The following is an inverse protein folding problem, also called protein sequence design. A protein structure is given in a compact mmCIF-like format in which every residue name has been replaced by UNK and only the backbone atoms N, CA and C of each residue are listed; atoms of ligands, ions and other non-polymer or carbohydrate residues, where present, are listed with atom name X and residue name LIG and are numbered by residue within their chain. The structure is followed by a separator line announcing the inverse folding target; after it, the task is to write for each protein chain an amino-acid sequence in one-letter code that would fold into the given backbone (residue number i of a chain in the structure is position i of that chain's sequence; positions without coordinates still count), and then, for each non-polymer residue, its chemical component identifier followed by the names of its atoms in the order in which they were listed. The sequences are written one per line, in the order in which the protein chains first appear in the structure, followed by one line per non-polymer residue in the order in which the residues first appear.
data_IF_485353930687
#
_entry.id   IF_485353930687
#
_cell.length_a   1.000
_cell.length_b   1.000
_cell.length_c   1.000
_cell.angle_alpha   90.00
_cell.angle_beta   90.00
_cell.angle_gamma   90.00
#
_symmetry.space_group_name_H-M   'P 1'
#
loop_
_entity.id
_entity.type
_entity.pdbx_description
1 polymer ?
#
# COMPACT_ATOMS: atom_id res chain seq x y z
N UNK A 1 2.27 -8.64 7.56
CA UNK A 1 1.91 -8.58 6.12
C UNK A 1 2.44 -6.71 5.47
N UNK A 2 2.69 -7.16 3.71
CA UNK A 2 2.75 -6.02 3.54
C UNK A 2 1.28 -5.68 2.18
N UNK A 3 0.71 -4.39 2.76
CA UNK A 3 -0.30 -3.92 2.50
C UNK A 3 -0.20 -2.74 1.38
N UNK A 4 -0.24 -2.63 0.01
CA UNK A 4 0.05 -1.77 -0.93
C UNK A 4 -1.18 -0.86 -1.31
N UNK A 5 -0.93 0.25 -1.42
CA UNK A 5 -2.32 1.52 -1.76
C UNK A 5 -1.58 2.28 -2.67
N UNK A 6 -2.64 2.64 -3.92
CA UNK A 6 -2.31 3.82 -4.69
C UNK A 6 -2.50 5.47 -4.15
N UNK A 7 -1.73 6.21 -4.16
CA UNK A 7 -2.30 7.31 -3.62
C UNK A 7 -2.68 8.41 -4.85
N UNK A 8 -3.87 8.33 -4.71
CA UNK A 8 -4.66 9.47 -5.83
C UNK A 8 -3.89 10.89 -5.13
N UNK A 9 -2.88 11.62 -6.42
CA UNK A 9 -1.98 12.59 -6.09
C UNK A 9 -3.10 13.82 -6.72
N UNK A 10 -3.98 14.16 -6.99
CA UNK A 10 -5.25 14.62 -6.76
C UNK A 10 -6.20 14.17 -5.84
N UNK A 11 -6.16 15.13 -4.49
CA UNK A 11 -7.58 15.00 -3.64
C UNK A 11 -9.11 15.40 -4.22
N UNK A 12 -9.90 14.85 -4.18
CA UNK A 12 -11.07 14.77 -4.73
C UNK A 12 -11.53 14.77 -6.06
N UNK A 13 -12.20 14.00 -6.66
CA UNK A 13 -12.94 14.18 -8.16
C UNK A 13 -11.81 13.85 -9.41
N UNK A 14 -10.68 13.45 -9.51
CA UNK A 14 -9.23 13.34 -10.78
C UNK A 14 -10.06 12.24 -11.02
N UNK A 15 -10.76 11.95 -12.36
CA UNK A 15 -10.03 10.89 -12.76
C UNK A 15 -8.76 9.91 -13.02
N UNK A 16 -8.72 8.70 -12.60
CA UNK A 16 -7.63 7.97 -12.71
C UNK A 16 -6.69 8.38 -13.80
N UNK A 17 -7.00 8.33 -14.86
CA UNK A 17 -6.51 9.00 -16.28
C UNK A 17 -6.06 10.37 -16.01
N UNK A 18 -6.34 11.30 -15.51
CA UNK A 18 -5.61 12.42 -14.92
C UNK A 18 -4.57 12.54 -13.97
N UNK A 19 -4.63 11.01 -13.46
CA UNK A 19 -2.72 11.55 -12.56
C UNK A 19 -1.67 11.27 -13.08
N UNK A 20 -0.92 12.11 -13.23
CA UNK A 20 0.07 12.34 -13.89
C UNK A 20 0.96 11.61 -13.26
N UNK A 21 1.10 11.34 -12.00
CA UNK A 21 2.07 10.37 -11.39
C UNK A 21 1.23 9.29 -10.42
N UNK A 22 1.43 8.38 -10.93
CA UNK A 22 0.90 7.24 -10.27
C UNK A 22 1.88 6.72 -8.92
N UNK A 23 1.82 6.77 -7.75
CA UNK A 23 2.45 6.91 -6.15
C UNK A 23 1.53 5.98 -5.65
N UNK A 24 2.70 4.64 -5.36
CA UNK A 24 2.50 3.86 -4.45
C UNK A 24 2.92 4.12 -2.98
N UNK A 25 2.40 3.58 -2.30
CA UNK A 25 3.06 3.40 -0.69
C UNK A 25 2.55 1.83 -0.25
N UNK A 26 3.73 1.24 0.08
CA UNK A 26 3.64 -0.27 0.57
C UNK A 26 3.43 0.08 2.38
N UNK A 27 3.14 -0.22 3.48
CA UNK A 27 3.23 -0.57 4.74
C UNK A 27 3.27 -1.97 5.08
N UNK A 28 3.67 -2.34 6.31
CA UNK A 28 3.79 -3.28 7.11
C UNK A 28 2.57 -3.28 8.37
N UNK A 29 1.52 -4.28 8.37
CA UNK A 29 0.68 -4.30 9.12
C UNK A 29 0.16 -5.95 9.37
N UNK A 30 -0.95 -5.79 10.71
CA UNK A 30 -1.17 -7.57 11.27
C UNK A 30 -2.30 -7.18 10.38
N UNK A 31 -3.62 -5.78 9.98
CA UNK A 31 -4.44 -5.57 9.52
C UNK A 31 -4.58 -4.83 8.57
N UNK A 32 -5.38 -4.76 7.33
CA UNK A 32 -6.06 -3.88 6.71
C UNK A 32 -6.42 -2.48 7.12
N UNK A 33 -7.23 -2.88 8.28
CA UNK A 33 -7.59 -1.37 8.93
C UNK A 33 -6.17 -0.56 9.93
N UNK A 34 -5.35 -1.41 10.23
CA UNK A 34 -3.98 -1.05 11.00
C UNK A 34 -3.15 -0.61 9.71
N UNK A 35 -2.86 -0.91 8.35
CA UNK A 35 -2.71 -0.20 7.32
C UNK A 35 -3.29 1.18 6.77
N UNK A 36 -4.46 1.04 6.90
CA UNK A 36 -5.13 2.49 6.57
C UNK A 36 -4.98 3.36 7.46
N UNK A 37 -5.13 3.02 8.71
CA UNK A 37 -4.74 3.85 9.99
C UNK A 37 -3.58 4.60 9.66
N UNK A 38 -2.34 3.81 9.61
CA UNK A 38 -1.01 4.73 9.56
C UNK A 38 -0.90 4.98 8.05
N UNK A 39 -1.81 5.12 7.56
CA UNK A 39 -1.85 5.96 5.85
C UNK A 39 -2.91 7.00 6.15
N UNK A 40 -3.19 7.12 7.02
CA UNK A 40 -4.53 8.30 7.37
C UNK A 40 -4.42 9.48 6.79
N UNK A 41 -5.18 10.04 6.21
CA UNK A 41 -4.80 11.59 5.70
C UNK A 41 -4.82 11.86 4.17
N UNK A 42 -4.19 9.98 3.63
CA UNK A 42 -4.19 10.50 1.99
C UNK A 42 -5.03 9.46 1.30
N UNK A 43 -5.69 9.71 0.01
CA UNK A 43 -6.62 9.24 -0.82
C UNK A 43 -6.36 7.98 -1.41
N UNK A 44 -6.13 7.06 -0.72
CA UNK A 44 -5.63 5.57 -0.38
C UNK A 44 -6.40 4.88 -1.25
N UNK A 45 -6.35 4.27 -2.55
CA UNK A 45 -7.05 3.06 -3.15
C UNK A 45 -6.32 1.91 -2.81
N UNK A 46 -6.99 0.95 -2.33
CA UNK A 46 -5.94 -0.24 -2.07
C UNK A 46 -5.80 -1.34 -3.33
N UNK A 47 -4.71 -1.80 -3.26
CA UNK A 47 -4.10 -2.14 -4.40
C UNK A 47 -4.06 -3.90 -4.42
N UNK A 48 -3.18 -4.52 -3.04
CA UNK A 48 -2.57 -5.66 -3.32
C UNK A 48 -2.37 -5.67 -1.60
N UNK A 49 -2.60 -7.17 -1.16
CA UNK A 49 -2.01 -7.75 0.04
C UNK A 49 -1.08 -9.00 -0.31
N UNK A 50 0.39 -8.48 0.22
CA UNK A 50 1.19 -9.44 0.02
C UNK A 50 1.56 -10.40 1.63
N UNK A 51 1.30 -11.88 2.01
CA UNK A 51 1.73 -12.28 2.78
C UNK A 51 3.36 -11.82 3.24
N UNK A 52 4.16 -11.46 4.52
CA UNK A 52 5.17 -11.83 4.59
C UNK A 52 5.61 -13.05 4.91
N UNK A 53 5.95 -14.21 3.86
CA UNK A 53 6.67 -14.96 4.20
C UNK A 53 7.68 -14.83 5.16
N UNK A 54 7.80 -15.54 6.20
CA UNK A 54 8.84 -16.07 7.25
C UNK A 54 9.84 -16.38 5.92
N UNK A 55 10.66 -15.66 5.62
CA UNK A 55 11.65 -16.38 4.55
C UNK A 55 12.70 -16.96 6.00
N UNK A 56 12.46 -19.02 5.65
CA UNK A 56 13.54 -19.50 5.87
C UNK A 56 15.12 -18.84 6.17
N UNK A 57 15.24 -18.65 7.42
CA UNK A 57 16.58 -18.09 7.42
C UNK A 57 17.85 -19.19 7.07
N UNK A 58 17.87 -19.82 5.88
CA UNK A 58 18.27 -21.01 5.09
C UNK A 58 18.44 -21.01 3.32
N UNK A 59 19.45 -20.62 2.60
CA UNK A 59 20.83 -21.61 3.13
C UNK A 59 21.72 -20.73 2.41
N UNK A 60 22.66 -20.01 2.78
CA UNK A 60 24.15 -19.74 2.37
C UNK A 60 25.16 -20.41 3.45
N UNK A 61 24.97 -21.28 3.62
CA UNK A 61 26.29 -22.10 4.21
C UNK A 61 27.50 -22.69 2.44
#
# INVERSE_FOLDING_TARGET
MIYTYLIASKANGAKFSDLKRIRTKSVFASSEEKARKALSGLPLVFISRIPVKDTPKTILA
#
